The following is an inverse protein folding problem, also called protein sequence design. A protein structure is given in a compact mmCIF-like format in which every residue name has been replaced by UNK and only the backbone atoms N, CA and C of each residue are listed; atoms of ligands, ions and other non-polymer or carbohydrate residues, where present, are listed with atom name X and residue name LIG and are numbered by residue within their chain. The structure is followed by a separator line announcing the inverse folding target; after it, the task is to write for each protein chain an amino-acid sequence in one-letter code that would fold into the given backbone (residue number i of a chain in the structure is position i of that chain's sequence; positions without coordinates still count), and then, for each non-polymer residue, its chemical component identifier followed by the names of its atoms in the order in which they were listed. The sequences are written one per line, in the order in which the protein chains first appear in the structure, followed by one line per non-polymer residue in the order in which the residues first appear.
data_IF_093210102636
#
_entry.id   IF_093210102636
#
_cell.length_a   1.000
_cell.length_b   1.000
_cell.length_c   1.000
_cell.angle_alpha   90.00
_cell.angle_beta   90.00
_cell.angle_gamma   90.00
#
_symmetry.space_group_name_H-M   'P 1'
#
loop_
_entity.id
_entity.type
_entity.pdbx_description
1 polymer ?
#
# COMPACT_ATOMS: atom_id res chain seq x y z
N UNK A 1 24.09 -9.69 -19.41
CA UNK A 1 23.42 -9.78 -18.24
C UNK A 1 23.83 -8.48 -17.33
N UNK A 2 22.75 -7.29 -17.45
CA UNK A 2 22.72 -6.07 -16.90
C UNK A 2 22.24 -6.56 -15.23
N UNK A 3 22.52 -6.98 -13.99
CA UNK A 3 22.37 -6.63 -12.96
C UNK A 3 21.73 -5.49 -12.43
N UNK A 4 20.07 -5.63 -12.99
CA UNK A 4 19.10 -4.26 -12.43
C UNK A 4 19.31 -3.82 -11.11
N UNK A 5 20.11 -3.15 -10.54
CA UNK A 5 20.30 -2.74 -9.15
C UNK A 5 18.88 -1.37 -9.44
N UNK A 6 17.92 -1.64 -8.64
CA UNK A 6 17.28 -0.78 -8.33
C UNK A 6 17.41 0.66 -8.02
N UNK A 7 17.00 1.65 -8.07
CA UNK A 7 17.27 2.73 -7.71
C UNK A 7 17.62 3.61 -6.28
N UNK A 8 18.60 4.18 -6.20
CA UNK A 8 18.59 4.78 -5.22
C UNK A 8 17.58 5.43 -4.37
N UNK A 9 17.00 5.69 -5.42
CA UNK A 9 15.81 6.35 -4.09
C UNK A 9 14.66 5.59 -4.26
N UNK A 10 14.10 4.48 -5.24
CA UNK A 10 13.15 3.12 -5.23
C UNK A 10 13.80 2.45 -3.78
N UNK A 11 14.87 2.15 -3.68
CA UNK A 11 15.46 2.07 -2.22
C UNK A 11 15.33 2.96 -1.16
N UNK A 12 15.07 3.73 -0.81
CA UNK A 12 14.89 4.52 0.42
C UNK A 12 13.40 4.55 0.14
N UNK A 13 12.43 4.70 -0.87
CA UNK A 13 10.78 4.56 -0.95
C UNK A 13 10.73 3.57 -0.30
N UNK A 14 11.39 2.52 -1.00
CA UNK A 14 10.97 0.35 0.05
C UNK A 14 11.73 0.53 1.30
N UNK A 15 12.49 1.14 1.63
CA UNK A 15 12.71 1.31 3.21
C UNK A 15 11.96 2.11 3.86
N UNK A 16 11.51 3.05 3.06
CA UNK A 16 10.61 4.08 4.03
C UNK A 16 9.24 3.26 5.02
N UNK A 17 8.37 2.58 3.49
CA UNK A 17 7.16 1.69 3.91
C UNK A 17 7.68 0.54 4.70
N UNK A 18 8.87 -0.10 4.64
CA UNK A 18 9.43 -1.39 5.63
C UNK A 18 9.68 -1.08 6.90
N UNK A 19 9.91 0.45 7.53
CA UNK A 19 9.74 0.51 8.44
C UNK A 19 8.89 -0.05 9.21
N UNK A 20 9.17 0.08 10.65
CA UNK A 20 8.01 -0.43 11.24
C UNK A 20 7.13 0.56 12.13
N UNK A 21 7.10 2.00 11.88
CA UNK A 21 6.26 3.35 12.14
C UNK A 21 5.40 2.53 11.27
N UNK A 22 6.06 2.81 9.91
CA UNK A 22 4.73 3.01 8.36
C UNK A 22 3.75 1.57 8.28
N UNK A 23 4.57 -0.05 8.46
CA UNK A 23 4.16 -0.73 8.48
C UNK A 23 3.13 -1.09 9.61
N UNK A 24 3.55 -0.78 10.65
CA UNK A 24 2.55 -0.66 11.75
C UNK A 24 1.24 0.15 11.85
N UNK A 25 1.27 1.69 11.48
CA UNK A 25 0.78 2.65 11.02
C UNK A 25 -0.60 1.51 10.42
N UNK A 26 0.07 0.79 9.09
CA UNK A 26 -1.07 0.33 7.75
C UNK A 26 -1.68 -0.46 8.75
N UNK A 27 -0.78 -1.64 9.36
CA UNK A 27 -1.55 -2.63 10.01
C UNK A 27 -2.59 -2.25 10.99
N UNK A 28 -2.25 -1.66 11.58
CA UNK A 28 -3.03 -0.81 13.24
C UNK A 28 -4.23 0.07 12.76
N UNK A 29 -4.62 0.63 11.17
CA UNK A 29 -5.39 1.03 10.47
C UNK A 29 -6.63 0.00 10.36
N UNK A 30 -5.57 -0.98 9.66
CA UNK A 30 -6.94 -2.30 8.94
C UNK A 30 -7.60 -3.02 9.77
N UNK A 31 -6.31 -3.41 11.19
CA UNK A 31 -6.91 -4.06 12.43
C UNK A 31 -7.92 -3.51 12.52
N UNK A 32 -7.85 -2.44 13.17
CA UNK A 32 -9.17 -1.51 13.93
C UNK A 32 -10.59 -1.79 12.79
N UNK A 33 -10.43 -0.95 11.47
CA UNK A 33 -11.48 -0.89 11.27
C UNK A 33 -12.21 -2.13 10.08
N UNK A 34 -11.35 -3.37 10.27
CA UNK A 34 -11.70 -4.86 10.39
C UNK A 34 -12.51 -5.27 11.45
N UNK A 35 -12.34 -4.68 12.65
CA UNK A 35 -12.90 -5.31 13.42
C UNK A 35 -14.77 -4.43 13.66
N UNK A 36 -14.64 -3.32 12.87
CA UNK A 36 -15.48 -3.17 12.82
C UNK A 36 -16.51 -3.04 11.60
N UNK A 37 -16.01 -3.01 10.45
CA UNK A 37 -16.57 -3.40 8.98
C UNK A 37 -16.32 -4.84 8.55
N UNK A 38 -17.03 -4.87 7.81
CA UNK A 38 -17.16 -6.37 6.99
C UNK A 38 -16.45 -6.74 5.82
N UNK A 39 -15.88 -7.49 5.49
CA UNK A 39 -15.08 -7.11 4.08
C UNK A 39 -15.29 -8.65 3.63
N UNK A 40 -15.99 -9.10 2.92
CA UNK A 40 -16.20 -10.02 2.04
C UNK A 40 -15.44 -10.66 0.94
N UNK A 41 -15.25 -11.13 0.31
CA UNK A 41 -13.88 -11.97 -1.10
C UNK A 41 -14.47 -10.60 -2.11
N UNK A 42 -13.60 -10.94 -2.90
CA UNK A 42 -13.65 -9.52 -4.44
C UNK A 42 -14.81 -9.96 -4.86
N UNK A 43 -15.24 -11.33 -5.33
CA UNK A 43 -16.58 -11.56 -6.40
C UNK A 43 -17.21 -11.54 -5.58
N UNK A 44 -17.66 -11.16 -4.16
CA UNK A 44 -18.98 -10.91 -3.54
C UNK A 44 -19.30 -9.32 -3.39
N UNK A 45 -20.81 -9.41 -3.04
CA UNK A 45 -21.54 -7.71 -3.22
C UNK A 45 -20.65 -7.60 -2.08
N UNK A 46 -20.44 -6.05 -1.85
CA UNK A 46 -19.61 -5.86 -0.55
C UNK A 46 -20.59 -4.67 0.14
N UNK A 47 -20.98 -4.71 1.10
CA UNK A 47 -21.38 -3.74 2.26
C UNK A 47 -20.99 -1.79 1.35
N UNK A 48 -21.84 -0.68 1.09
CA UNK A 48 -21.19 0.02 0.95
C UNK A 48 -20.13 0.77 1.63
N UNK A 49 -20.36 0.42 3.52
CA UNK A 49 -19.23 0.84 4.04
C UNK A 49 -17.64 -0.04 3.58
N UNK A 50 -17.53 -0.95 3.37
CA UNK A 50 -16.14 -1.14 2.43
C UNK A 50 -15.60 -0.20 1.14
N UNK A 51 -16.26 0.31 1.05
CA UNK A 51 -16.16 1.24 0.17
C UNK A 51 -15.23 2.67 0.44
N UNK A 52 -16.23 3.31 1.71
CA UNK A 52 -15.87 4.43 2.34
C UNK A 52 -14.30 3.97 3.44
N UNK A 53 -14.22 2.54 3.27
CA UNK A 53 -13.24 1.91 4.22
C UNK A 53 -12.16 2.33 3.26
N UNK A 54 -12.47 1.76 1.87
CA UNK A 54 -11.24 2.07 0.95
C UNK A 54 -10.64 3.32 0.51
N UNK A 55 -11.75 4.53 0.31
CA UNK A 55 -11.59 5.44 0.33
C UNK A 55 -10.45 6.05 1.80
N UNK A 56 -11.05 5.72 2.53
CA UNK A 56 -9.83 6.25 3.86
C UNK A 56 -8.28 5.17 3.87
N UNK A 57 -8.07 3.82 3.37
CA UNK A 57 -7.31 3.37 3.11
C UNK A 57 -6.19 3.73 2.25
N UNK A 58 -6.91 4.55 0.90
CA UNK A 58 -6.17 5.38 -0.20
C UNK A 58 -5.65 6.34 0.44
N UNK A 59 -6.45 7.55 1.17
CA UNK A 59 -5.76 8.64 1.71
C UNK A 59 -4.69 8.31 2.97
N UNK A 60 -4.90 7.29 3.64
CA UNK A 60 -3.76 6.43 4.37
C UNK A 60 -2.52 6.49 3.33
N UNK A 61 -3.06 5.85 2.88
CA UNK A 61 -1.31 5.39 1.87
C UNK A 61 -1.07 6.47 1.35
N UNK A 62 -1.45 7.38 0.55
CA UNK A 62 -1.23 8.74 -0.29
C UNK A 62 -1.01 9.49 0.77
N UNK A 63 -1.17 9.24 2.17
CA UNK A 63 -0.69 10.47 3.19
C UNK A 63 1.05 10.04 3.35
N UNK A 64 1.09 8.70 3.05
CA UNK A 64 2.38 8.48 3.61
C UNK A 64 3.32 8.17 2.67
N UNK A 65 2.78 8.66 1.35
CA UNK A 65 4.27 8.62 0.00
C UNK A 65 3.85 10.25 -0.23
N UNK A 66 3.02 10.75 0.42
CA UNK A 66 3.72 12.25 0.06
C UNK A 66 4.77 12.78 1.72
N UNK A 67 4.35 12.25 2.72
CA UNK A 67 5.52 12.59 3.87
C UNK A 67 6.61 12.07 3.65
N UNK A 68 7.00 10.85 2.36
CA UNK A 68 8.16 10.48 2.28
C UNK A 68 8.76 11.39 1.29
N UNK A 69 7.67 12.15 -0.14
CA UNK A 69 8.18 12.61 -0.68
C UNK A 69 8.96 14.37 0.03
N UNK A 70 8.17 14.59 0.72
CA UNK A 70 8.34 15.67 1.53
C UNK A 70 9.78 16.04 2.70
N UNK A 71 9.76 14.66 2.97
CA UNK A 71 10.62 14.20 3.77
C UNK A 71 12.41 14.33 2.75
N UNK A 72 12.24 13.54 1.87
CA UNK A 72 13.31 13.49 0.75
C UNK A 72 13.23 15.40 0.41
N UNK A 73 12.25 16.00 -0.41
CA UNK A 73 12.53 17.18 -0.47
C UNK A 73 11.97 16.74 -2.36
N UNK A 74 11.67 16.20 -2.39
CA UNK A 74 11.07 15.35 -3.60
C UNK A 74 9.65 15.64 -3.92
N UNK A 75 9.54 15.88 -5.73
CA UNK A 75 8.00 15.73 -6.27
C UNK A 75 7.90 14.32 -6.60
N UNK A 76 6.17 14.73 -6.90
CA UNK A 76 5.86 13.20 -7.78
C UNK A 76 6.98 12.43 -8.88
N UNK A 77 7.06 13.48 -9.69
CA UNK A 77 7.78 13.70 -11.01
C UNK A 77 9.11 12.64 -10.65
N UNK A 78 9.75 12.80 -9.53
CA UNK A 78 10.46 12.55 -9.20
C UNK A 78 10.61 10.83 -9.11
N UNK A 79 10.11 10.25 -8.18
CA UNK A 79 9.25 9.18 -8.12
C UNK A 79 8.98 8.09 -9.49
N UNK A 80 7.53 8.70 -10.00
CA UNK A 80 7.83 8.36 -11.62
C UNK A 80 8.56 8.42 -12.42
N UNK A 81 9.68 9.33 -12.39
CA UNK A 81 10.82 9.22 -13.53
C UNK A 81 11.44 8.09 -12.86
N UNK A 82 11.54 8.01 -11.69
CA UNK A 82 12.35 6.59 -11.36
C UNK A 82 11.95 5.04 -11.47
N UNK A 83 10.59 5.12 -11.07
CA UNK A 83 9.86 3.70 -11.43
C UNK A 83 9.49 3.71 -13.06
N UNK A 84 9.80 4.69 -14.23
CA UNK A 84 9.71 4.96 -15.66
C UNK A 84 11.42 4.36 -15.88
N UNK A 85 12.35 4.72 -15.14
CA UNK A 85 13.52 3.88 -16.03
C UNK A 85 13.98 2.48 -15.35
N UNK A 86 13.06 1.82 -14.27
CA UNK A 86 13.38 0.74 -14.26
C UNK A 86 12.30 -0.14 -13.86
N UNK A 87 11.03 -0.25 -15.05
CA UNK A 87 9.79 -1.09 -14.84
C UNK A 87 9.75 -2.38 -14.37
N UNK A 88 10.31 -3.12 -14.14
CA UNK A 88 10.64 -4.35 -13.25
C UNK A 88 10.95 -4.13 -11.93
N UNK A 89 10.89 -2.49 -12.09
CA UNK A 89 11.63 -2.35 -10.20
C UNK A 89 10.25 -2.94 -9.60
N UNK A 90 8.77 -2.85 -9.79
CA UNK A 90 7.58 -3.09 -8.98
C UNK A 90 7.46 -3.34 -8.61
N UNK A 91 7.73 -4.96 -9.54
CA UNK A 91 7.76 -6.11 -8.94
C UNK A 91 8.68 -6.84 -7.74
N UNK A 92 10.08 -5.94 -7.94
CA UNK A 92 10.54 -5.78 -6.85
C UNK A 92 10.36 -5.24 -5.29
N UNK A 93 9.31 -4.14 -5.64
CA UNK A 93 9.20 -3.68 -4.57
C UNK A 93 8.42 -4.75 -3.34
N UNK A 94 8.45 -4.78 -2.30
CA UNK A 94 7.68 -5.76 -1.31
C UNK A 94 6.47 -4.93 -1.06
N UNK A 95 6.95 -3.34 -0.81
CA UNK A 95 5.77 -2.38 -0.26
C UNK A 95 4.36 -2.42 -1.38
N UNK A 96 5.16 -2.47 -2.84
CA UNK A 96 3.84 -2.64 -3.67
C UNK A 96 2.57 -3.24 -3.20
N UNK A 97 1.76 -4.18 -2.26
CA UNK A 97 1.36 -5.08 -2.40
C UNK A 97 0.47 -3.95 -1.78
N UNK A 98 0.93 -2.62 -0.43
CA UNK A 98 0.11 -1.73 0.13
C UNK A 98 -0.54 -0.59 -1.20
N UNK A 99 0.79 -0.37 -1.85
CA UNK A 99 0.28 0.85 -2.79
C UNK A 99 -0.61 0.38 -4.06
N UNK A 100 -0.73 -0.56 -4.47
CA UNK A 100 -1.46 -1.81 -5.28
C UNK A 100 -3.09 -1.75 -4.85
N UNK A 101 -3.48 -2.27 -3.64
CA UNK A 101 -4.51 -2.01 -2.81
C UNK A 101 -5.22 -0.64 -2.34
N UNK A 102 -4.17 0.37 -2.58
CA UNK A 102 -4.69 1.77 -2.50
C UNK A 102 -5.07 2.61 -3.85
N UNK A 103 -4.57 2.08 -5.06
CA UNK A 103 -4.89 2.08 -6.45
C UNK A 103 -6.25 1.24 -7.06
N UNK A 104 -6.25 0.09 -6.68
CA UNK A 104 -7.37 -1.20 -6.79
C UNK A 104 -8.28 -1.64 -6.15
N UNK A 105 -9.51 -1.40 -6.37
CA UNK A 105 -10.40 -1.84 -5.07
C UNK A 105 -10.10 -3.58 -5.03
N UNK A 106 -10.31 -4.14 -6.30
CA UNK A 106 -10.22 -5.99 -6.09
C UNK A 106 -8.61 -6.08 -4.76
N UNK A 107 -7.85 -5.71 -5.49
CA UNK A 107 -6.83 -5.70 -4.71
C UNK A 107 -6.81 -5.54 -3.22
N UNK A 108 -7.40 -4.11 -2.71
CA UNK A 108 -7.88 -3.56 -1.66
C UNK A 108 -8.18 -4.80 -1.21
N UNK A 109 -9.74 -5.56 -1.70
CA UNK A 109 -10.36 -6.44 -0.81
C UNK A 109 -10.18 -7.94 -0.77
N UNK A 110 -8.91 -8.26 -1.54
CA UNK A 110 -7.97 -9.14 -1.80
C UNK A 110 -7.28 -8.82 -0.15
N UNK A 111 -6.43 -8.27 0.01
CA UNK A 111 -5.68 -7.43 1.00
C UNK A 111 -6.26 -7.69 2.77
N UNK A 112 -7.46 -6.97 2.40
CA UNK A 112 -7.98 -6.89 3.23
C UNK A 112 -8.80 -7.90 4.18
N UNK A 113 -9.27 -8.93 3.34
CA UNK A 113 -9.30 -10.19 3.42
C UNK A 113 -8.34 -11.61 4.19
N UNK A 114 -7.43 -10.99 3.60
CA UNK A 114 -6.27 -11.74 3.61
C UNK A 114 -5.43 -11.68 4.94
N UNK A 115 -5.35 -10.01 5.95
CA UNK A 115 -5.53 -9.76 7.08
C UNK A 115 -6.18 -10.03 8.05
N UNK A 116 -7.48 -10.03 7.86
CA UNK A 116 -8.92 -10.33 8.74
C UNK A 116 -8.52 -11.38 8.66
N UNK A 117 -8.09 -12.63 8.06
CA UNK A 117 -8.19 -14.24 8.04
C UNK A 117 -7.03 -14.81 8.75
N UNK A 118 -5.34 -13.90 8.79
CA UNK A 118 -4.32 -13.88 9.23
C UNK A 118 -4.88 -13.41 10.92
N UNK A 119 -5.54 -12.36 11.04
CA UNK A 119 -5.80 -11.87 12.46
C UNK A 119 -7.00 -12.97 13.22
N UNK A 120 -7.67 -13.83 12.12
CA UNK A 120 -9.00 -14.18 12.87
C UNK A 120 -10.39 -13.48 13.34
N UNK A 121 -10.34 -12.11 12.55
CA UNK A 121 -11.25 -11.24 12.78
C UNK A 121 -12.75 -12.03 12.53
N UNK A 122 -14.03 -11.20 13.61
CA UNK A 122 -15.10 -12.01 12.75
C UNK A 122 -15.21 -11.43 11.79
#
# INVERSE_FOLDING_TARGET
SRSGTMSALLTRFEGFFKSDRIRDAIYNFLHHELEINTVGPAEEEQPHATHDLFLRYTQLIGGHVQEFLTQEGLQEEDLYGAVKADPECVDRLECSGFLNAALDYQDFLTFATDLRDLYQLQ
#
